data_IF_997593375039
#
_entry.id   IF_997593375039
#
_cell.length_a   1.000
_cell.length_b   1.000
_cell.length_c   1.000
_cell.angle_alpha   90.00
_cell.angle_beta   90.00
_cell.angle_gamma   90.00
#
_symmetry.space_group_name_H-M   'P 1'
#
loop_
_entity.id
_entity.type
_entity.pdbx_description
1 polymer ?
#
# COMPACT_ATOMS: atom_id res chain seq x y z
N UNK A 1 -0.25 -19.88 31.50
CA UNK A 1 0.99 -19.85 30.84
C UNK A 1 2.00 -19.31 31.54
N UNK A 2 3.04 -19.77 30.70
CA UNK A 2 4.48 -20.58 31.99
C UNK A 2 5.32 -18.79 31.40
N UNK A 3 6.29 -18.80 31.78
CA UNK A 3 7.15 -17.91 31.91
C UNK A 3 8.06 -17.80 30.63
N UNK A 4 8.25 -19.09 30.63
CA UNK A 4 9.27 -19.76 29.17
C UNK A 4 8.26 -19.34 28.14
N UNK A 5 7.38 -20.05 27.78
CA UNK A 5 6.08 -19.36 26.54
C UNK A 5 6.10 -17.86 26.53
N UNK A 6 6.66 -16.96 27.46
CA UNK A 6 5.80 -15.38 27.40
C UNK A 6 8.03 -14.83 26.84
N UNK A 7 8.99 -15.46 26.99
CA UNK A 7 9.96 -15.30 26.56
C UNK A 7 10.28 -15.36 25.46
N UNK A 8 9.98 -16.94 24.54
CA UNK A 8 10.38 -17.49 23.33
C UNK A 8 9.42 -16.01 22.40
N UNK A 9 8.23 -15.71 23.05
CA UNK A 9 7.33 -14.98 21.97
C UNK A 9 7.70 -13.50 21.68
N UNK A 10 8.34 -13.12 22.97
CA UNK A 10 9.01 -11.89 22.83
C UNK A 10 10.22 -11.27 22.11
N UNK A 11 10.64 -12.39 21.79
CA UNK A 11 12.09 -12.88 21.44
C UNK A 11 11.72 -12.89 19.59
N UNK A 12 10.78 -13.82 19.76
CA UNK A 12 10.33 -13.96 18.14
C UNK A 12 9.86 -12.80 17.86
N UNK A 13 9.20 -12.19 18.51
CA UNK A 13 8.52 -10.79 17.75
C UNK A 13 9.56 -9.77 17.58
N UNK A 14 10.52 -9.53 18.55
CA UNK A 14 11.19 -8.65 17.95
C UNK A 14 12.42 -8.91 17.31
N UNK A 15 12.93 -10.17 16.56
CA UNK A 15 12.95 -10.52 15.70
C UNK A 15 12.46 -10.55 13.86
N UNK A 16 11.41 -10.83 14.26
CA UNK A 16 10.79 -10.35 12.81
C UNK A 16 9.83 -9.22 12.68
N UNK A 17 10.17 -8.13 13.91
CA UNK A 17 10.18 -6.56 13.75
C UNK A 17 11.54 -6.11 13.09
N UNK A 18 12.60 -6.19 14.00
CA UNK A 18 14.25 -5.91 13.13
C UNK A 18 14.34 -6.56 11.86
N UNK A 19 13.62 -7.73 11.25
CA UNK A 19 14.17 -7.95 9.94
C UNK A 19 12.87 -7.45 9.02
N UNK A 20 11.99 -7.03 9.33
CA UNK A 20 11.05 -6.53 8.73
C UNK A 20 11.44 -5.18 8.24
N UNK A 21 12.10 -4.36 9.17
CA UNK A 21 12.46 -2.85 8.62
C UNK A 21 14.00 -2.70 8.04
N UNK A 22 14.79 -3.63 8.54
CA UNK A 22 15.91 -4.39 7.53
C UNK A 22 15.82 -4.55 6.08
N UNK A 23 14.76 -4.96 6.06
CA UNK A 23 14.17 -5.49 4.39
C UNK A 23 13.92 -4.16 3.41
N UNK A 24 13.58 -3.07 3.76
CA UNK A 24 12.93 -1.69 3.64
C UNK A 24 14.37 -0.74 2.94
N UNK A 25 13.89 -0.69 1.36
CA UNK A 25 14.51 -0.16 0.62
C UNK A 25 15.52 1.06 0.93
N UNK A 26 16.77 1.48 1.01
CA UNK A 26 16.98 2.37 1.66
C UNK A 26 16.59 3.94 1.21
N UNK A 27 17.00 4.92 1.93
CA UNK A 27 16.35 6.34 1.94
C UNK A 27 17.32 6.69 0.37
N UNK A 28 18.65 6.57 -0.15
CA UNK A 28 19.16 6.74 -1.28
C UNK A 28 18.00 6.28 -2.78
N UNK A 29 18.03 5.05 -2.17
CA UNK A 29 17.18 4.44 -3.12
C UNK A 29 15.90 5.07 -3.45
N UNK A 30 14.96 5.35 -2.34
CA UNK A 30 13.44 5.71 -2.41
C UNK A 30 13.91 7.36 -2.78
N UNK A 31 14.78 7.71 -2.84
CA UNK A 31 15.16 9.54 -3.07
C UNK A 31 15.22 9.73 -4.97
N UNK A 32 15.96 8.37 -5.27
CA UNK A 32 16.31 8.51 -6.56
C UNK A 32 15.08 7.84 -7.05
N UNK A 33 14.20 6.93 -6.56
CA UNK A 33 12.65 6.55 -6.96
C UNK A 33 11.73 7.74 -6.98
N UNK A 34 12.25 8.93 -5.98
CA UNK A 34 10.85 9.90 -6.09
C UNK A 34 11.43 11.11 -7.71
N UNK A 35 12.65 10.88 -7.30
CA UNK A 35 13.70 12.11 -8.46
C UNK A 35 13.13 11.79 -9.84
N UNK A 36 12.66 10.53 -10.38
CA UNK A 36 12.38 10.08 -10.89
C UNK A 36 10.59 10.28 -11.44
N UNK A 37 10.46 10.30 -10.80
CA UNK A 37 8.66 10.88 -10.98
C UNK A 37 8.70 12.13 -11.38
N UNK A 38 7.30 12.23 -12.06
CA UNK A 38 6.91 13.07 -13.14
C UNK A 38 6.15 14.28 -12.69
N UNK A 39 6.80 14.59 -11.17
CA UNK A 39 6.10 15.82 -10.70
C UNK A 39 6.92 17.07 -10.07
N UNK A 40 6.01 18.13 -9.77
CA UNK A 40 6.63 19.21 -9.59
C UNK A 40 8.02 19.07 -8.89
N UNK A 41 8.79 19.98 -8.58
CA UNK A 41 9.52 20.16 -7.71
C UNK A 41 9.23 20.40 -5.89
N UNK A 42 7.75 21.01 -5.58
CA UNK A 42 7.61 20.75 -4.52
C UNK A 42 7.14 19.43 -4.05
N UNK A 43 6.49 18.97 -5.23
CA UNK A 43 5.34 17.39 -4.89
C UNK A 43 6.63 16.59 -3.88
N UNK A 44 7.67 16.89 -4.96
CA UNK A 44 8.60 15.96 -4.53
C UNK A 44 9.53 16.24 -3.42
N UNK A 45 9.86 17.71 -3.15
CA UNK A 45 10.10 18.09 -1.65
C UNK A 45 9.36 17.37 -0.55
N UNK A 46 7.90 17.49 -0.60
CA UNK A 46 6.93 16.63 0.25
C UNK A 46 7.18 15.45 0.23
N UNK A 47 7.30 14.77 -0.93
CA UNK A 47 7.32 13.02 -0.60
C UNK A 47 9.31 12.94 0.15
N UNK A 48 10.27 14.29 -0.36
CA UNK A 48 11.35 13.70 0.55
C UNK A 48 11.15 14.07 2.01
N UNK A 49 10.44 15.12 2.52
CA UNK A 49 10.12 15.65 3.77
C UNK A 49 9.88 14.00 4.87
N UNK A 50 8.28 13.78 3.59
CA UNK A 50 8.03 12.33 4.25
C UNK A 50 8.85 11.03 4.56
N UNK A 51 9.76 10.84 3.93
CA UNK A 51 11.34 9.83 3.49
C UNK A 51 11.37 10.10 4.86
N UNK A 52 11.94 11.29 5.23
CA UNK A 52 12.44 12.46 6.53
C UNK A 52 11.97 11.81 8.07
N UNK A 53 10.36 11.36 7.92
CA UNK A 53 9.88 10.92 9.11
C UNK A 53 10.14 9.47 9.77
N UNK A 54 10.95 9.83 11.06
CA UNK A 54 11.03 9.06 11.85
C UNK A 54 9.98 9.25 13.44
N UNK A 55 10.01 8.42 14.53
CA UNK A 55 9.47 8.14 15.52
C UNK A 55 10.06 7.41 16.41
N UNK A 56 10.00 7.69 17.73
CA UNK A 56 10.42 7.18 18.28
C UNK A 56 9.39 6.03 19.81
N UNK A 57 9.82 4.69 19.58
CA UNK A 57 8.53 3.66 20.47
C UNK A 57 9.62 3.08 21.13
N UNK A 58 9.40 3.51 23.01
CA UNK A 58 10.14 2.79 23.68
C UNK A 58 11.51 2.72 23.48
N UNK A 59 12.63 3.98 23.09
CA UNK A 59 14.21 3.92 22.63
C UNK A 59 14.48 3.93 21.47
N UNK A 60 13.25 3.08 20.62
CA UNK A 60 13.95 2.52 19.58
C UNK A 60 13.42 3.62 18.23
N UNK A 61 14.22 4.39 17.44
CA UNK A 61 14.04 4.87 16.26
C UNK A 61 13.32 4.37 15.04
N UNK A 62 12.26 4.65 14.56
CA UNK A 62 11.56 3.38 13.67
C UNK A 62 11.44 4.72 12.14
N UNK A 63 11.48 4.17 10.86
CA UNK A 63 11.45 5.12 9.70
C UNK A 63 10.33 5.35 9.26
N UNK A 64 9.07 5.30 10.10
CA UNK A 64 7.79 5.68 9.31
C UNK A 64 7.97 5.93 7.96
N UNK A 65 8.48 7.34 7.66
CA UNK A 65 8.67 7.92 6.33
C UNK A 65 8.79 6.71 5.40
N UNK A 66 9.63 5.90 5.59
CA UNK A 66 10.62 5.26 4.55
C UNK A 66 9.43 3.98 4.19
N UNK A 67 8.43 3.55 5.77
CA UNK A 67 7.78 2.39 5.16
C UNK A 67 6.78 2.87 4.29
N UNK A 68 5.83 3.64 5.11
CA UNK A 68 5.10 4.88 4.14
C UNK A 68 5.34 4.70 2.89
N UNK A 69 6.50 5.37 2.21
CA UNK A 69 6.92 5.36 0.57
C UNK A 69 7.51 4.32 0.11
N UNK A 70 7.93 3.87 0.56
CA UNK A 70 7.97 2.02 -0.03
C UNK A 70 6.72 1.41 -0.20
N UNK A 71 5.69 1.80 1.02
CA UNK A 71 4.11 1.20 -0.11
C UNK A 71 3.55 1.57 -0.98
N UNK A 72 3.62 2.98 -1.04
CA UNK A 72 2.84 3.94 -1.80
C UNK A 72 3.72 3.42 -2.87
N UNK A 73 4.93 3.79 -3.03
CA UNK A 73 5.36 3.64 -4.53
C UNK A 73 5.24 2.17 -5.33
N UNK A 74 5.42 1.07 -4.03
CA UNK A 74 4.85 -0.49 -4.47
C UNK A 74 3.66 -0.24 -4.96
N UNK A 75 2.63 0.14 -4.71
CA UNK A 75 1.14 0.58 -4.81
C UNK A 75 1.37 0.75 -6.19
N UNK A 76 1.44 2.29 -6.09
CA UNK A 76 1.32 2.66 -7.53
C UNK A 76 1.67 2.24 -8.87
N UNK A 77 3.32 1.09 -8.71
CA UNK A 77 3.59 0.06 -9.54
C UNK A 77 3.08 -0.85 -9.58
N UNK A 78 2.37 -1.96 -8.79
CA UNK A 78 2.16 -3.16 -8.43
C UNK A 78 0.45 -3.10 -8.99
N UNK A 79 -0.33 -2.28 -8.58
CA UNK A 79 -1.63 -1.78 -8.43
C UNK A 79 -2.18 -0.68 -8.51
N UNK A 80 -2.16 -0.24 -9.88
CA UNK A 80 -2.29 0.91 -10.87
C UNK A 80 -4.08 1.24 -10.55
N UNK A 81 -4.26 0.73 -10.88
CA UNK A 81 -6.04 0.47 -10.59
C UNK A 81 -6.92 1.12 -9.47
N UNK A 82 -5.76 0.32 -8.27
CA UNK A 82 -6.64 0.19 -6.59
C UNK A 82 -5.75 1.76 -6.59
N UNK A 83 -4.82 2.09 -6.86
CA UNK A 83 -4.28 3.53 -6.77
C UNK A 83 -5.40 4.70 -7.37
N UNK A 84 -5.40 4.15 -9.08
CA UNK A 84 -6.66 5.18 -9.29
C UNK A 84 -7.84 5.57 -8.34
N UNK A 85 -8.36 4.41 -7.83
CA UNK A 85 -9.39 4.15 -7.46
C UNK A 85 -9.68 4.83 -6.20
N UNK A 86 -8.61 5.04 -5.20
CA UNK A 86 -8.14 5.76 -4.20
C UNK A 86 -7.89 7.08 -4.24
N UNK A 87 -7.37 7.59 -5.45
CA UNK A 87 -7.50 9.08 -5.60
C UNK A 87 -9.06 9.51 -6.09
N UNK A 88 -9.55 8.98 -6.59
CA UNK A 88 -11.10 9.15 -7.45
C UNK A 88 -11.61 8.91 -6.10
N UNK A 89 -11.87 8.37 -5.01
CA UNK A 89 -12.38 8.02 -3.95
C UNK A 89 -12.34 9.59 -3.16
N UNK A 90 -10.49 9.87 -2.99
CA UNK A 90 -10.16 11.08 -2.37
C UNK A 90 -11.19 12.16 -2.64
N UNK A 91 -10.89 12.57 -4.03
CA UNK A 91 -11.79 13.79 -4.62
C UNK A 91 -13.19 13.68 -4.70
N UNK A 92 -13.80 12.84 -5.06
CA UNK A 92 -15.40 12.60 -4.75
C UNK A 92 -15.75 13.25 -3.18
N UNK A 93 -15.18 12.38 -2.66
CA UNK A 93 -15.36 12.69 -0.81
C UNK A 93 -14.96 14.14 -0.71
N UNK A 94 -13.49 14.60 -1.14
CA UNK A 94 -13.57 16.38 -1.12
C UNK A 94 -13.90 17.18 -1.66
N UNK A 95 -14.62 16.90 -3.06
CA UNK A 95 -16.02 17.55 -3.19
C UNK A 95 -17.34 17.99 -3.03
N UNK A 96 -17.49 16.50 -1.97
CA UNK A 96 -18.55 16.34 -0.95
C UNK A 96 -18.68 16.96 0.09
N UNK A 97 -17.42 17.09 0.87
CA UNK A 97 -17.14 17.92 2.03
C UNK A 97 -16.99 19.22 1.91
N UNK A 98 -16.91 19.67 0.54
CA UNK A 98 -17.00 21.25 0.24
C UNK A 98 -18.62 22.01 0.19
N UNK A 99 -19.18 20.98 -0.11
CA UNK A 99 -20.81 21.85 0.14
C UNK A 99 -21.36 22.19 1.45
N UNK A 100 -21.48 23.12 1.62
CA UNK A 100 -21.80 23.84 2.89
C UNK A 100 -23.45 23.29 3.59
N UNK A 101 -23.45 23.19 5.03
CA UNK A 101 -24.31 21.99 5.22
C UNK A 101 -24.20 20.85 5.35
N UNK A 102 -24.53 20.50 3.86
CA UNK A 102 -24.77 19.02 3.79
C UNK A 102 -23.29 18.22 3.85
N UNK A 103 -22.06 18.49 3.75
CA UNK A 103 -20.84 18.13 4.11
C UNK A 103 -20.29 17.79 4.90
N UNK A 104 -20.67 18.71 5.99
CA UNK A 104 -21.02 18.37 7.20
C UNK A 104 -21.37 17.33 7.66
N UNK A 105 -22.37 17.16 7.63
CA UNK A 105 -23.77 16.14 7.82
C UNK A 105 -23.10 14.48 7.07
N UNK A 106 -23.22 14.80 6.06
CA UNK A 106 -22.92 13.76 4.68
C UNK A 106 -21.17 13.18 4.57
N UNK A 107 -20.19 14.05 4.99
CA UNK A 107 -18.92 13.99 4.65
C UNK A 107 -18.34 12.91 5.43
N UNK A 108 -18.72 12.68 7.25
CA UNK A 108 -17.92 11.82 8.16
C UNK A 108 -18.50 9.96 7.99
N UNK A 109 -19.55 10.12 6.90
CA UNK A 109 -20.11 8.52 6.66
C UNK A 109 -19.82 8.26 5.20
N UNK A 110 -19.81 9.89 4.31
CA UNK A 110 -19.38 8.89 2.89
C UNK A 110 -17.61 9.08 2.62
N UNK A 111 -16.79 9.93 3.26
CA UNK A 111 -15.69 9.43 2.55
C UNK A 111 -14.84 7.95 3.17
N UNK A 112 -15.14 7.58 4.40
CA UNK A 112 -14.92 6.12 4.42
C UNK A 112 -15.39 5.11 3.53
N UNK A 113 -16.80 5.16 3.13
CA UNK A 113 -17.64 4.28 2.33
C UNK A 113 -16.85 4.93 0.96
N UNK A 114 -16.52 5.80 0.34
CA UNK A 114 -16.15 5.85 -1.24
C UNK A 114 -14.58 5.82 -1.22
N UNK A 115 -13.65 5.87 0.14
CA UNK A 115 -12.61 4.92 -0.15
C UNK A 115 -12.58 3.85 -0.46
N UNK A 116 -13.36 2.75 0.79
CA UNK A 116 -14.04 1.77 0.91
C UNK A 116 -13.93 1.02 -0.56
N UNK A 117 -15.02 1.71 -1.21
CA UNK A 117 -15.40 1.12 -2.48
C UNK A 117 -14.23 1.03 -3.69
N UNK A 118 -13.65 2.61 -3.73
CA UNK A 118 -13.04 2.95 -4.76
C UNK A 118 -11.46 1.65 -4.28
N UNK A 119 -11.12 1.84 -3.19
CA UNK A 119 -10.01 0.70 -2.90
C UNK A 119 -10.71 -0.56 -3.56
N UNK A 120 -11.57 -1.13 -2.74
CA UNK A 120 -12.39 -2.51 -3.89
C UNK A 120 -12.42 -2.52 -4.92
N UNK A 121 -13.11 -1.81 -5.46
CA UNK A 121 -13.39 -1.99 -7.21
C UNK A 121 -11.89 -1.83 -7.76
N UNK A 122 -11.19 -1.09 -7.25
CA UNK A 122 -9.51 -1.05 -8.02
C UNK A 122 -9.02 -1.94 -7.83
N UNK A 123 -8.77 -2.60 -6.90
CA UNK A 123 -8.26 -3.83 -6.29
C UNK A 123 -9.00 -5.22 -7.10
N UNK A 124 -10.14 -4.93 -7.29
CA UNK A 124 -10.86 -6.38 -8.64
C UNK A 124 -10.80 -6.07 -9.68
N UNK A 125 -10.56 -4.97 -10.36
CA UNK A 125 -9.94 -4.48 -11.23
C UNK A 125 -8.57 -4.91 -11.59
N UNK A 126 -7.51 -4.56 -10.64
CA UNK A 126 -5.86 -4.82 -10.55
C UNK A 126 -6.33 -6.68 -10.57
N UNK A 127 -6.91 -7.60 -9.66
CA UNK A 127 -7.00 -9.06 -10.00
C UNK A 127 -7.53 -9.11 -11.33
N UNK A 128 -8.82 -8.65 -11.87
CA UNK A 128 -9.03 -9.07 -13.58
C UNK A 128 -8.03 -8.77 -14.15
N UNK A 129 -7.58 -7.94 -14.62
CA UNK A 129 -6.02 -7.46 -15.69
C UNK A 129 -4.85 -8.22 -15.09
N UNK A 130 -4.11 -8.84 -14.36
CA UNK A 130 -3.35 -9.27 -13.88
C UNK A 130 -2.80 -10.39 -14.21
N UNK A 131 -1.90 -11.18 -13.19
CA UNK A 131 -1.04 -12.42 -13.73
C UNK A 131 -2.30 -13.81 -13.05
N UNK A 132 -3.12 -13.39 -12.53
CA UNK A 132 -3.81 -14.22 -12.16
C UNK A 132 -4.68 -15.01 -13.08
N UNK A 133 -5.04 -14.16 -14.49
CA UNK A 133 -5.95 -15.05 -15.62
C UNK A 133 -4.75 -15.48 -16.22
N UNK A 134 -3.64 -15.27 -16.36
CA UNK A 134 -2.36 -15.15 -16.63
C UNK A 134 -2.00 -16.83 -16.93
N UNK A 135 -1.97 -17.11 -14.95
CA UNK A 135 -1.68 -18.36 -14.51
C UNK A 135 -3.05 -18.87 -14.55
N UNK A 136 -4.70 -18.58 -14.62
CA UNK A 136 -4.99 -19.58 -14.61
C UNK A 136 -5.60 -20.20 -16.40
N UNK A 137 -5.32 -19.63 -17.03
CA UNK A 137 -4.91 -19.37 -18.70
C UNK A 137 -3.85 -20.73 -18.81
N UNK A 138 -2.49 -20.77 -18.56
CA UNK A 138 -1.47 -21.83 -18.39
C UNK A 138 -1.86 -22.70 -17.53
N UNK A 139 -2.45 -23.26 -16.58
CA UNK A 139 -3.67 -24.22 -15.84
C UNK A 139 -4.02 -24.67 -16.56
N UNK A 140 -5.33 -24.43 -17.12
CA UNK A 140 -6.16 -24.31 -18.40
C UNK A 140 -5.39 -25.78 -19.36
N UNK A 141 -4.29 -24.62 -19.78
CA UNK A 141 -3.89 -25.28 -21.36
C UNK A 141 -3.12 -26.59 -20.82
N UNK A 142 -2.12 -26.43 -19.65
CA UNK A 142 -1.40 -27.76 -19.23
C UNK A 142 -2.27 -28.77 -18.45
N UNK A 143 -3.70 -28.70 -18.20
CA UNK A 143 -4.68 -30.04 -18.28
C UNK A 143 -5.18 -30.29 -19.37
N UNK A 144 -5.71 -29.23 -20.64
CA UNK A 144 -5.72 -29.84 -21.86
C UNK A 144 -5.02 -30.83 -22.70
N UNK A 145 -3.85 -30.18 -22.20
CA UNK A 145 -2.55 -31.14 -22.90
C UNK A 145 -2.09 -32.07 -22.23
N UNK A 146 -2.46 -32.17 -20.88
CA UNK A 146 -2.32 -33.50 -20.21
C UNK A 146 -3.21 -34.64 -20.68
N UNK A 147 -4.68 -34.39 -20.78
CA UNK A 147 -5.96 -35.20 -21.19
C UNK A 147 -6.04 -35.60 -22.61
N UNK A 148 -5.22 -34.98 -23.70
CA UNK A 148 -5.51 -35.10 -24.80
C UNK A 148 -3.95 -36.18 -25.23
N UNK A 149 -3.43 -36.23 -24.29
CA UNK A 149 -2.32 -37.99 -24.60
C UNK A 149 -2.13 -39.15 -23.72
N UNK A 150 -3.47 -38.82 -23.49
CA UNK A 150 -3.94 -40.06 -22.27
C UNK A 150 -4.94 -40.88 -23.25
#
# INVERSE_FOLDING_TARGET
MSLETREWSDEMQDDARLTLFDALPTKPNLRAQIDRLSLSADAKAVLNDILEVVIEVGGRVISVGREILTFVLDMMQRYPNTAFGLVVALVISTLIASIPLLGVVLGPLMAPLFIAFGLAAGALADLKDGPLRARVAQLEKYYEGATKNA
#
